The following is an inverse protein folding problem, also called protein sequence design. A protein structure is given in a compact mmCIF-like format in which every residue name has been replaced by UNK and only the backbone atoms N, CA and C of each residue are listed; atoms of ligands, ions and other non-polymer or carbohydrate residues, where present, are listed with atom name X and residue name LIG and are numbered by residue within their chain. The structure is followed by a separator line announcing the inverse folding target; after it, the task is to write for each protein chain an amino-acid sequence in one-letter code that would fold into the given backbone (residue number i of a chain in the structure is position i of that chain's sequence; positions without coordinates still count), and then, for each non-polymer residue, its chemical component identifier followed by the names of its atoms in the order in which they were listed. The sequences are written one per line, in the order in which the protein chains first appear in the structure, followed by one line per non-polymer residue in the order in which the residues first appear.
data_IF_953411923708
#
_entry.id   IF_953411923708
#
_cell.length_a   1.000
_cell.length_b   1.000
_cell.length_c   1.000
_cell.angle_alpha   90.00
_cell.angle_beta   90.00
_cell.angle_gamma   90.00
#
_symmetry.space_group_name_H-M   'P 1'
#
loop_
_entity.id
_entity.type
_entity.pdbx_description
1 polymer ?
#
# COMPACT_ATOMS: atom_id res chain seq x y z
N UNK A 1 12.09 -13.03 13.87
CA UNK A 1 12.88 -13.77 15.38
C UNK A 1 13.39 -12.66 15.84
N UNK A 2 12.72 -11.61 17.19
CA UNK A 2 13.13 -10.66 17.81
C UNK A 2 14.44 -11.42 19.05
N UNK A 3 15.40 -10.94 19.27
CA UNK A 3 16.52 -11.11 20.08
C UNK A 3 15.87 -9.91 20.83
N UNK A 4 15.73 -9.61 22.32
CA UNK A 4 16.12 -8.35 22.82
C UNK A 4 17.24 -8.54 23.50
N UNK A 5 18.53 -7.94 22.66
CA UNK A 5 19.45 -7.37 23.72
C UNK A 5 19.90 -6.04 23.59
N UNK A 6 19.32 -5.82 25.10
CA UNK A 6 19.33 -4.92 26.18
C UNK A 6 20.86 -4.04 25.79
N UNK A 7 20.65 -2.55 25.25
CA UNK A 7 22.15 -1.86 25.80
C UNK A 7 22.22 -0.41 25.59
N UNK A 8 22.70 0.78 26.74
CA UNK A 8 22.07 1.50 27.21
C UNK A 8 22.11 2.55 26.12
N UNK A 9 21.23 3.83 27.04
CA UNK A 9 21.47 5.03 26.48
C UNK A 9 22.61 5.73 26.21
N UNK A 10 22.53 6.62 25.24
CA UNK A 10 23.99 7.62 24.68
C UNK A 10 22.97 9.05 24.43
N UNK A 11 23.19 9.82 25.04
CA UNK A 11 22.68 10.90 25.19
C UNK A 11 23.78 11.74 23.89
N UNK A 12 22.56 12.36 23.08
CA UNK A 12 22.69 13.52 21.90
C UNK A 12 21.80 13.52 20.94
N UNK A 13 21.23 15.24 20.69
CA UNK A 13 19.93 15.51 19.89
C UNK A 13 20.58 15.57 18.71
N UNK A 14 20.20 13.97 17.91
CA UNK A 14 20.41 14.14 16.37
C UNK A 14 19.24 15.22 16.35
N UNK A 15 18.46 16.34 15.56
CA UNK A 15 17.20 16.56 14.73
C UNK A 15 16.95 15.76 13.50
N UNK A 16 16.28 14.48 13.96
CA UNK A 16 15.68 13.44 13.02
C UNK A 16 14.90 14.28 12.14
N UNK A 17 15.15 14.70 10.87
CA UNK A 17 13.36 15.61 9.82
C UNK A 17 12.80 14.24 9.88
N UNK A 18 11.73 14.87 10.32
CA UNK A 18 10.42 13.80 10.29
C UNK A 18 9.95 13.57 8.99
N UNK A 19 10.58 12.58 8.04
CA UNK A 19 9.99 12.70 6.92
C UNK A 19 8.44 12.89 6.56
N UNK A 20 7.69 13.41 6.03
CA UNK A 20 6.14 13.55 5.81
C UNK A 20 5.85 12.11 5.85
N UNK A 21 5.49 11.26 6.38
CA UNK A 21 4.99 9.62 6.06
C UNK A 21 3.53 9.82 5.34
N UNK A 22 3.54 9.80 4.19
CA UNK A 22 2.35 9.05 3.16
C UNK A 22 1.83 7.92 3.56
N UNK A 23 1.02 8.65 4.66
CA UNK A 23 -0.35 7.82 5.24
C UNK A 23 -0.86 6.59 4.60
N UNK A 24 -0.98 5.14 4.65
CA UNK A 24 -1.21 4.18 4.22
C UNK A 24 -2.68 4.20 3.75
N UNK A 25 -3.47 4.96 5.11
CA UNK A 25 -5.01 4.66 4.69
C UNK A 25 -5.47 5.53 3.59
N UNK A 26 -4.74 7.45 3.58
CA UNK A 26 -4.95 7.79 2.78
C UNK A 26 -5.14 7.18 0.55
N UNK A 27 -4.05 6.48 0.92
CA UNK A 27 -4.23 5.52 -0.12
C UNK A 27 -4.75 4.30 -0.65
N UNK A 28 -5.07 3.99 0.81
CA UNK A 28 -6.26 2.79 0.17
C UNK A 28 -7.90 3.21 0.11
N UNK A 29 -8.11 4.66 0.40
CA UNK A 29 -9.27 5.90 0.30
C UNK A 29 -9.24 5.87 -1.42
N UNK A 30 -8.34 6.42 -2.05
CA UNK A 30 -8.20 6.49 -3.04
C UNK A 30 -8.45 5.09 -3.80
N UNK A 31 -7.59 4.15 -3.60
CA UNK A 31 -8.50 3.14 -4.15
C UNK A 31 -9.88 2.45 -4.36
N UNK A 32 -10.04 2.25 -3.25
CA UNK A 32 -11.81 2.38 -2.62
C UNK A 32 -12.21 2.77 -4.16
N UNK A 33 -12.67 4.40 -3.37
CA UNK A 33 -13.22 5.55 -5.01
C UNK A 33 -13.08 5.05 -5.67
N UNK A 34 -11.92 4.99 -6.39
CA UNK A 34 -11.72 4.60 -7.69
C UNK A 34 -11.77 3.38 -8.48
N UNK A 35 -11.68 2.44 -7.26
CA UNK A 35 -12.16 1.17 -7.87
C UNK A 35 -12.80 -0.01 -7.89
N UNK A 36 -14.02 0.46 -7.01
CA UNK A 36 -15.56 0.51 -6.39
C UNK A 36 -16.18 -0.25 -7.58
N UNK A 37 -16.82 0.26 -8.74
CA UNK A 37 -16.91 0.06 -10.31
C UNK A 37 -16.10 -1.13 -10.53
N UNK A 38 -15.28 -0.72 -11.00
CA UNK A 38 -14.93 -1.56 -11.66
C UNK A 38 -14.21 -3.24 -10.98
N UNK A 39 -14.58 -3.44 -10.02
CA UNK A 39 -14.53 -4.54 -8.73
C UNK A 39 -15.62 -5.23 -8.63
N UNK A 40 -17.18 -4.27 -8.41
CA UNK A 40 -18.42 -4.81 -9.00
C UNK A 40 -18.61 -5.56 -10.07
N UNK A 41 -17.93 -5.16 -11.13
CA UNK A 41 -18.06 -5.59 -12.83
C UNK A 41 -16.67 -6.57 -12.79
N UNK A 42 -15.77 -7.01 -12.76
CA UNK A 42 -15.13 -7.85 -12.69
C UNK A 42 -14.23 -8.92 -11.47
N UNK A 43 -14.45 -8.14 -10.63
CA UNK A 43 -13.70 -8.99 -9.34
C UNK A 43 -14.79 -8.84 -7.88
N UNK A 44 -15.53 -8.96 -8.06
CA UNK A 44 -17.19 -9.23 -7.19
C UNK A 44 -17.11 -10.39 -6.32
N UNK A 45 -16.89 -11.83 -6.98
CA UNK A 45 -16.77 -12.96 -6.41
C UNK A 45 -15.18 -13.42 -5.70
N UNK A 46 -14.57 -11.97 -5.29
CA UNK A 46 -13.85 -12.50 -4.38
C UNK A 46 -13.50 -10.99 -3.24
N UNK A 47 -12.94 -11.65 -1.94
CA UNK A 47 -13.31 -11.14 -0.82
C UNK A 47 -12.59 -9.47 -1.04
N UNK A 48 -13.32 -8.57 -0.79
CA UNK A 48 -12.34 -7.15 -1.50
C UNK A 48 -11.10 -6.74 -0.12
N UNK A 49 -10.40 -6.00 -1.15
CA UNK A 49 -9.10 -6.00 0.07
C UNK A 49 -8.04 -7.47 -0.13
N UNK A 50 -8.58 -8.39 -0.50
CA UNK A 50 -7.60 -9.62 -0.42
C UNK A 50 -6.76 -9.83 -1.43
N UNK A 51 -5.71 -10.97 -1.23
CA UNK A 51 -4.88 -11.01 -2.47
C UNK A 51 -5.72 -11.20 -3.70
N UNK A 52 -6.53 -12.15 -3.55
CA UNK A 52 -7.81 -12.47 -5.07
C UNK A 52 -8.28 -11.50 -5.89
N UNK A 53 -8.54 -10.14 -4.68
CA UNK A 53 -8.63 -8.90 -5.31
C UNK A 53 -7.65 -8.58 -6.68
N UNK A 54 -6.81 -8.61 -5.72
CA UNK A 54 -5.34 -7.92 -6.30
C UNK A 54 -5.55 -8.92 -7.75
N UNK A 55 -5.29 -9.78 -7.83
CA UNK A 55 -4.90 -10.90 -8.69
C UNK A 55 -5.75 -10.44 -9.91
N UNK A 56 -7.08 -10.36 -9.65
CA UNK A 56 -8.19 -10.33 -10.48
C UNK A 56 -8.02 -8.99 -11.06
N UNK A 57 -7.67 -7.94 -10.13
CA UNK A 57 -7.10 -6.80 -11.05
C UNK A 57 -5.92 -6.24 -11.96
N UNK A 58 -4.84 -7.51 -11.77
CA UNK A 58 -3.46 -7.31 -12.47
C UNK A 58 -4.14 -7.85 -13.84
N UNK A 59 -5.33 -9.43 -13.84
CA UNK A 59 -5.25 -9.86 -15.17
C UNK A 59 -6.56 -9.01 -15.90
N UNK A 60 -7.19 -8.16 -14.90
CA UNK A 60 -8.53 -7.25 -15.73
C UNK A 60 -7.69 -5.89 -15.90
N UNK A 61 -6.62 -5.49 -15.84
CA UNK A 61 -5.91 -4.30 -15.75
C UNK A 61 -5.90 -3.26 -16.90
N UNK A 62 -6.55 -4.13 -18.32
CA UNK A 62 -6.81 -3.25 -19.50
C UNK A 62 -8.60 -3.11 -20.02
N UNK A 63 -8.86 -3.45 -18.82
CA UNK A 63 -10.79 -3.54 -18.83
C UNK A 63 -10.77 -2.28 -17.77
N UNK A 64 -10.01 -2.09 -17.14
CA UNK A 64 -10.46 -1.19 -15.63
C UNK A 64 -10.64 0.24 -16.27
N UNK A 65 -10.95 1.09 -15.56
CA UNK A 65 -10.94 2.55 -15.70
C UNK A 65 -9.76 2.71 -15.85
N UNK A 66 -8.99 3.69 -16.51
CA UNK A 66 -7.93 4.30 -15.85
C UNK A 66 -7.40 5.29 -14.93
N UNK A 67 -8.74 5.63 -13.79
CA UNK A 67 -8.94 5.48 -12.85
C UNK A 67 -8.29 4.63 -12.06
N UNK A 68 -8.91 3.47 -12.19
CA UNK A 68 -8.73 2.28 -11.05
C UNK A 68 -7.39 1.78 -11.42
N UNK A 69 -7.07 1.94 -12.74
CA UNK A 69 -5.74 1.17 -13.06
C UNK A 69 -4.38 1.95 -12.77
N UNK A 70 -4.83 3.48 -12.59
CA UNK A 70 -3.33 4.96 -11.77
C UNK A 70 -3.97 4.36 -10.96
N UNK A 71 -4.91 4.02 -9.81
CA UNK A 71 -4.69 4.19 -8.54
C UNK A 71 -3.93 2.43 -8.19
N UNK A 72 -4.25 1.87 -9.03
CA UNK A 72 -3.27 0.68 -8.21
C UNK A 72 -1.83 0.56 -8.19
N UNK A 73 -1.42 1.43 -9.64
CA UNK A 73 -0.34 1.58 -9.70
C UNK A 73 0.32 2.67 -9.01
N UNK A 74 -0.19 3.50 -8.25
CA UNK A 74 0.01 4.45 -6.94
C UNK A 74 0.28 3.18 -6.19
N UNK A 75 -0.44 2.56 -5.07
CA UNK A 75 -0.70 1.73 -3.79
C UNK A 75 0.61 0.75 -4.36
N UNK A 76 0.51 0.29 -5.50
CA UNK A 76 1.62 -0.72 -5.39
C UNK A 76 3.33 0.04 -5.44
N UNK A 77 3.12 1.32 -5.41
CA UNK A 77 5.20 1.85 -5.53
C UNK A 77 5.06 2.10 -3.83
N UNK A 78 4.14 2.72 -3.52
CA UNK A 78 3.79 2.61 -1.91
C UNK A 78 3.94 1.92 -0.53
N UNK A 79 3.33 0.52 -1.57
CA UNK A 79 3.75 -0.57 -0.87
C UNK A 79 5.22 -1.48 -1.00
N UNK A 80 5.99 -0.67 -2.15
CA UNK A 80 7.51 -1.17 -2.27
C UNK A 80 8.00 0.04 -1.61
N UNK A 81 7.66 0.88 -1.67
CA UNK A 81 8.29 2.13 -0.73
C UNK A 81 8.35 1.83 0.93
N UNK A 82 7.51 1.42 0.98
CA UNK A 82 6.71 1.16 2.68
C UNK A 82 8.12 -0.25 3.30
N UNK A 83 7.83 -1.19 2.22
CA UNK A 83 8.56 -2.47 2.40
C UNK A 83 10.23 -2.21 2.14
N UNK A 84 10.64 -1.22 1.20
CA UNK A 84 11.78 -0.77 1.51
C UNK A 84 12.40 -0.30 2.77
N UNK A 85 11.40 0.56 3.60
CA UNK A 85 11.76 1.44 4.61
C UNK A 85 11.74 0.21 6.15
N UNK A 86 10.77 -0.79 6.14
CA UNK A 86 10.84 -1.66 7.05
C UNK A 86 12.06 -3.01 6.90
N UNK A 87 12.70 -2.94 5.76
CA UNK A 87 14.02 -4.11 5.52
C UNK A 87 15.36 -2.70 5.89
N UNK A 88 15.41 -2.02 6.46
CA UNK A 88 16.14 -0.77 7.49
C UNK A 88 16.36 -0.90 8.67
#
# INVERSE_FOLDING_TARGET
MARLTKTLLVLGPLLVPTVAQADPSAIREVLKRSCTGDYLEHCGDHAPGGPEVEACFRENIKKLTPACASAITAYKREQKVKRATEVH
#
